data_IF_788830503204
#
_entry.id   IF_788830503204
#
_cell.length_a   1.000
_cell.length_b   1.000
_cell.length_c   1.000
_cell.angle_alpha   90.00
_cell.angle_beta   90.00
_cell.angle_gamma   90.00
#
_symmetry.space_group_name_H-M   'P 1'
#
loop_
_entity.id
_entity.type
_entity.pdbx_description
1 polymer ?
#
# COMPACT_ATOMS: atom_id res chain seq x y z
N UNK A 1 -25.90 -9.15 -10.60
CA UNK A 1 -24.32 -9.31 -10.28
C UNK A 1 -23.46 -8.96 -9.63
N UNK A 2 -22.75 -9.60 -8.58
CA UNK A 2 -22.19 -8.85 -7.18
C UNK A 2 -20.79 -9.11 -8.00
N UNK A 3 -20.25 -8.17 -7.70
CA UNK A 3 -18.17 -7.83 -7.10
C UNK A 3 -18.38 -8.48 -6.19
N UNK A 4 -16.90 -9.56 -6.29
CA UNK A 4 -16.35 -10.30 -5.25
C UNK A 4 -15.06 -9.54 -4.22
N UNK A 5 -14.34 -9.15 -5.07
CA UNK A 5 -13.41 -8.40 -5.27
C UNK A 5 -12.82 -7.90 -6.14
N UNK A 6 -11.95 -6.98 -5.79
CA UNK A 6 -10.60 -6.29 -6.79
C UNK A 6 -9.31 -6.81 -5.91
N UNK A 7 -9.07 -6.49 -6.98
CA UNK A 7 -7.18 -6.58 -7.05
C UNK A 7 -6.32 -5.69 -7.47
N UNK A 8 -5.79 -5.02 -6.93
CA UNK A 8 -4.64 -3.76 -8.06
C UNK A 8 -3.26 -4.89 -8.41
N UNK A 9 -2.94 -4.82 -9.80
CA UNK A 9 -2.51 -5.08 -10.04
C UNK A 9 -1.14 -3.93 -10.86
N UNK A 10 -0.24 -4.17 -10.29
CA UNK A 10 1.15 -3.23 -10.57
C UNK A 10 2.18 -4.26 -10.89
N UNK A 11 2.55 -3.69 -12.59
CA UNK A 11 3.51 -3.99 -13.60
C UNK A 11 5.25 -3.77 -12.74
N UNK A 12 5.98 -5.22 -12.49
CA UNK A 12 7.10 -5.17 -12.07
C UNK A 12 8.09 -5.72 -12.83
N UNK A 13 9.49 -5.34 -13.04
CA UNK A 13 10.31 -5.62 -14.11
C UNK A 13 11.32 -6.84 -13.14
N UNK A 14 11.39 -6.36 -11.87
CA UNK A 14 11.44 -7.52 -10.83
C UNK A 14 10.31 -7.79 -9.65
N UNK A 15 9.64 -9.25 -10.01
CA UNK A 15 8.55 -9.60 -8.94
C UNK A 15 9.04 -10.46 -7.75
N UNK A 16 10.52 -10.50 -7.50
CA UNK A 16 11.03 -10.42 -6.06
C UNK A 16 11.24 -9.68 -5.19
N UNK A 17 11.34 -8.37 -6.10
CA UNK A 17 11.67 -6.99 -5.19
C UNK A 17 10.83 -6.57 -4.67
N UNK A 18 9.02 -7.23 -5.04
CA UNK A 18 7.92 -6.69 -3.77
C UNK A 18 7.72 -7.53 -2.85
N UNK A 19 8.16 -8.45 -2.75
CA UNK A 19 8.79 -9.29 -1.33
C UNK A 19 9.64 -8.50 -0.54
N UNK A 20 10.46 -7.77 -0.68
CA UNK A 20 11.16 -6.86 0.33
C UNK A 20 10.38 -6.25 1.06
N UNK A 21 9.10 -5.63 0.17
CA UNK A 21 8.21 -4.13 0.60
C UNK A 21 6.63 -5.19 1.09
N UNK A 22 6.15 -5.80 0.40
CA UNK A 22 5.21 -6.36 0.89
C UNK A 22 5.22 -7.29 1.92
N UNK A 23 6.07 -8.43 1.93
CA UNK A 23 6.25 -9.26 2.81
C UNK A 23 6.78 -8.74 4.23
N UNK A 24 8.09 -8.26 3.87
CA UNK A 24 9.15 -7.89 4.85
C UNK A 24 9.27 -6.54 5.12
N UNK A 25 8.34 -5.49 4.74
CA UNK A 25 7.90 -4.12 5.85
C UNK A 25 6.05 -4.49 5.83
N UNK A 26 5.49 -4.50 5.15
CA UNK A 26 3.94 -4.44 5.73
C UNK A 26 3.58 -6.03 6.00
N UNK A 27 4.12 -7.14 6.21
CA UNK A 27 3.90 -8.23 6.45
C UNK A 27 2.88 -9.06 6.16
N UNK A 28 2.46 -8.74 4.52
CA UNK A 28 2.08 -9.36 3.74
C UNK A 28 2.20 -10.90 3.57
N UNK A 29 1.50 -11.94 3.60
CA UNK A 29 2.04 -13.49 3.58
C UNK A 29 1.23 -13.91 1.87
N UNK A 30 2.38 -14.37 0.91
CA UNK A 30 2.50 -14.94 -0.53
C UNK A 30 1.06 -15.93 -0.38
N UNK A 31 0.37 -15.26 -1.26
CA UNK A 31 -0.93 -16.29 -1.37
C UNK A 31 -0.92 -17.15 -2.49
N UNK A 32 -0.18 -16.72 -3.69
CA UNK A 32 0.13 -17.08 -4.64
C UNK A 32 1.28 -16.72 -5.62
N UNK A 33 2.32 -17.64 -6.23
CA UNK A 33 3.21 -17.19 -6.63
C UNK A 33 3.24 -17.97 -7.89
N UNK A 34 3.61 -17.62 -9.12
CA UNK A 34 4.30 -18.07 -10.52
C UNK A 34 4.65 -17.77 -11.01
N UNK A 35 5.75 -16.93 -10.23
CA UNK A 35 7.35 -16.56 -10.82
C UNK A 35 6.72 -15.42 -11.86
N UNK A 36 5.32 -15.43 -12.92
CA UNK A 36 5.28 -14.25 -13.68
C UNK A 36 4.24 -12.93 -12.85
N UNK A 37 3.47 -13.68 -11.62
CA UNK A 37 3.06 -12.91 -10.69
C UNK A 37 3.42 -13.54 -9.37
N UNK A 38 3.19 -12.42 -8.39
CA UNK A 38 3.23 -12.73 -7.21
C UNK A 38 2.02 -12.25 -6.32
N UNK A 39 1.03 -12.60 -5.25
CA UNK A 39 0.21 -12.05 -4.76
C UNK A 39 0.26 -11.95 -3.40
N UNK A 40 0.29 -11.04 -2.75
CA UNK A 40 0.26 -10.30 -1.10
C UNK A 40 -0.90 -10.50 -0.53
N UNK A 41 -1.30 -10.72 0.78
CA UNK A 41 -2.52 -10.43 1.60
C UNK A 41 -2.15 -10.47 2.82
N UNK A 42 -3.21 -10.41 3.44
CA UNK A 42 -3.65 -10.75 4.90
C UNK A 42 -4.55 -11.75 4.88
N UNK A 43 -5.14 -12.19 6.30
CA UNK A 43 -6.41 -12.85 6.52
C UNK A 43 -7.34 -12.03 6.73
N UNK A 44 -7.41 -10.97 7.24
CA UNK A 44 -8.14 -9.53 7.34
C UNK A 44 -9.39 -9.24 6.04
N UNK A 45 -10.35 -9.18 6.43
CA UNK A 45 -11.49 -8.91 5.55
C UNK A 45 -11.38 -7.49 4.89
N UNK A 46 -11.57 -6.90 3.92
CA UNK A 46 -12.06 -5.50 3.10
C UNK A 46 -13.02 -5.51 2.60
N UNK A 47 -13.80 -4.43 2.90
CA UNK A 47 -14.88 -4.00 2.03
C UNK A 47 -14.59 -3.59 0.48
N UNK A 48 -15.13 -3.95 -0.45
CA UNK A 48 -15.03 -3.85 -2.11
C UNK A 48 -15.02 -2.20 -2.22
N UNK A 49 -13.50 -1.45 -2.67
CA UNK A 49 -13.87 0.09 -2.79
C UNK A 49 -12.81 -0.07 -4.07
N UNK A 50 -13.01 1.42 -4.37
CA UNK A 50 -12.20 1.93 -5.74
C UNK A 50 -12.71 3.63 -5.53
N UNK A 51 -11.11 4.07 -5.14
CA UNK A 51 -11.45 5.51 -5.14
C UNK A 51 -11.10 6.26 -6.75
N UNK A 52 -11.54 7.63 -6.81
CA UNK A 52 -11.26 8.83 -7.66
C UNK A 52 -10.92 9.78 -7.63
N UNK A 53 -9.84 9.59 -7.43
CA UNK A 53 -9.28 11.69 -6.57
C UNK A 53 -8.69 12.28 -7.91
N UNK A 54 -8.58 13.72 -7.53
CA UNK A 54 -8.40 14.63 -8.72
C UNK A 54 -6.69 15.08 -8.01
N UNK A 55 -6.20 14.72 -7.05
CA UNK A 55 -4.65 15.15 -6.44
C UNK A 55 -4.74 13.93 -5.11
N UNK A 56 -3.32 13.40 -5.14
CA UNK A 56 -2.85 13.11 -4.11
C UNK A 56 -3.72 13.71 -2.22
N UNK A 57 -4.45 14.56 -2.39
CA UNK A 57 -4.56 15.60 -1.24
C UNK A 57 -3.16 16.57 -0.62
N UNK A 58 -3.78 17.76 -0.32
CA UNK A 58 -2.48 18.55 0.28
C UNK A 58 -1.35 19.14 -0.69
N UNK A 59 -1.83 18.90 -2.05
CA UNK A 59 -1.11 19.54 -3.07
C UNK A 59 -0.16 18.04 -3.78
N UNK A 60 -0.30 17.13 -2.99
CA UNK A 60 0.64 15.77 -3.41
C UNK A 60 0.81 15.57 -4.61
N UNK A 61 1.45 14.86 -5.15
CA UNK A 61 1.06 13.57 -6.52
C UNK A 61 0.31 12.47 -5.76
N UNK A 62 -0.44 12.02 -6.77
CA UNK A 62 -1.62 10.57 -6.87
C UNK A 62 -1.14 9.81 -6.40
N UNK A 63 -1.35 9.00 -5.00
CA UNK A 63 -0.63 7.30 -4.96
C UNK A 63 -1.00 6.49 -5.90
N UNK A 64 -0.29 5.56 -6.34
CA UNK A 64 -0.60 4.29 -6.85
C UNK A 64 -1.59 3.44 -6.18
N UNK A 65 -1.04 2.85 -4.66
CA UNK A 65 -1.69 2.67 -3.75
C UNK A 65 -2.39 3.55 -2.28
N UNK A 66 -3.43 3.31 -1.67
CA UNK A 66 -3.41 3.50 -0.32
C UNK A 66 -3.35 2.40 0.43
N UNK A 67 -2.55 2.04 1.72
CA UNK A 67 -2.54 1.46 2.61
C UNK A 67 -2.65 1.69 3.78
N UNK A 68 -3.66 0.87 4.35
CA UNK A 68 -3.86 1.54 5.36
C UNK A 68 -3.11 0.25 6.94
N UNK A 69 -2.84 1.21 7.58
CA UNK A 69 -1.94 -0.38 8.30
C UNK A 69 -2.09 0.70 10.36
N UNK A 70 -2.42 -0.63 11.01
CA UNK A 70 -2.48 -0.81 12.10
C UNK A 70 -1.81 0.07 13.47
N UNK A 71 -0.68 -0.01 12.93
CA UNK A 71 0.75 0.62 13.57
C UNK A 71 1.54 1.55 12.70
N UNK A 72 1.57 3.03 12.09
CA UNK A 72 2.63 3.66 11.42
C UNK A 72 4.01 3.43 11.76
N UNK A 73 3.99 3.46 12.88
CA UNK A 73 5.84 3.83 13.51
C UNK A 73 6.39 2.47 13.43
N UNK A 74 6.12 1.25 13.94
CA UNK A 74 6.29 0.63 13.19
C UNK A 74 6.54 0.20 11.15
N UNK A 75 6.04 0.51 10.40
CA UNK A 75 5.96 0.56 9.36
C UNK A 75 7.46 1.26 9.08
N UNK A 76 7.07 2.45 9.69
CA UNK A 76 7.89 3.77 9.47
C UNK A 76 9.07 3.00 9.58
N UNK A 77 9.54 2.50 10.43
CA UNK A 77 10.73 1.89 11.59
C UNK A 77 11.32 0.83 10.22
N UNK A 78 10.52 -0.39 9.88
CA UNK A 78 10.84 -0.97 8.71
C UNK A 78 11.51 -0.89 7.62
N UNK A 79 10.59 0.50 6.95
CA UNK A 79 10.93 1.22 5.64
C UNK A 79 12.18 2.04 5.64
N UNK A 80 12.32 2.33 6.73
CA UNK A 80 13.75 2.89 7.37
C UNK A 80 14.80 2.09 7.37
N UNK A 81 14.60 1.06 8.03
CA UNK A 81 15.47 -0.01 8.27
C UNK A 81 15.90 -0.93 6.77
N UNK A 82 14.72 -1.26 5.97
CA UNK A 82 15.15 -1.32 4.12
C UNK A 82 15.42 -0.77 3.76
N UNK A 83 15.61 0.78 3.76
CA UNK A 83 16.43 1.50 2.78
C UNK A 83 15.30 2.46 2.06
N UNK A 84 14.18 1.97 1.96
CA UNK A 84 13.15 2.55 0.94
C UNK A 84 12.88 4.26 1.34
N UNK A 85 12.67 4.66 0.58
CA UNK A 85 12.89 6.20 0.40
C UNK A 85 11.56 6.49 0.97
N UNK A 86 11.41 7.20 1.69
CA UNK A 86 9.41 8.07 2.35
C UNK A 86 9.50 9.61 1.41
N UNK A 87 8.34 9.30 0.20
CA UNK A 87 8.02 10.06 -0.15
C UNK A 87 7.87 11.43 0.02
N UNK A 88 7.30 11.39 1.23
CA UNK A 88 6.41 12.34 1.56
C UNK A 88 5.81 11.98 3.58
N UNK A 89 5.56 12.59 4.17
CA UNK A 89 4.80 12.50 5.20
C UNK A 89 6.51 11.81 6.69
N UNK A 90 5.57 11.19 7.51
CA UNK A 90 4.50 11.08 8.43
C UNK A 90 4.19 12.61 8.46
N UNK A 91 2.71 13.37 8.30
CA UNK A 91 2.18 14.34 8.23
C UNK A 91 0.45 14.04 8.65
N UNK A 92 0.29 14.38 9.79
CA UNK A 92 -1.19 14.76 10.24
C UNK A 92 -1.81 16.09 8.92
N UNK A 93 -2.95 14.65 8.31
CA UNK A 93 -3.96 15.15 7.44
C UNK A 93 -5.02 15.00 7.89
N UNK A 94 -5.89 16.00 8.29
CA UNK A 94 -7.37 16.17 8.20
C UNK A 94 -8.14 15.48 7.62
N UNK A 95 -8.78 14.56 7.89
CA UNK A 95 -9.35 14.20 6.44
C UNK A 95 -10.50 14.22 6.69
N UNK A 96 -12.19 14.88 6.69
CA UNK A 96 -13.26 15.28 7.15
C UNK A 96 -13.77 13.81 6.55
N UNK A 97 -13.34 12.49 6.13
CA UNK A 97 -14.19 11.57 5.81
C UNK A 97 -13.25 10.42 5.84
N UNK A 98 -13.30 9.35 5.90
CA UNK A 98 -12.19 7.65 6.08
C UNK A 98 -11.92 7.14 4.74
N UNK A 99 -11.43 7.79 3.97
CA UNK A 99 -11.05 8.22 2.65
C UNK A 99 -9.44 7.07 2.44
N UNK A 100 -8.78 7.70 3.89
CA UNK A 100 -7.91 6.91 4.50
C UNK A 100 -7.45 7.26 5.21
N UNK A 101 -7.28 6.28 6.45
CA UNK A 101 -6.78 6.41 8.10
C UNK A 101 -6.09 7.54 7.94
N UNK A 102 -5.57 8.12 9.13
CA UNK A 102 -4.69 9.07 9.57
C UNK A 102 -3.40 8.74 9.18
N UNK A 103 -2.93 7.02 8.95
CA UNK A 103 -1.81 6.71 9.04
C UNK A 103 -1.37 5.70 7.52
N UNK A 104 -0.90 6.45 6.43
CA UNK A 104 -0.99 5.86 4.73
C UNK A 104 0.45 5.92 4.90
N UNK A 105 1.10 4.97 4.39
CA UNK A 105 2.59 4.82 3.81
C UNK A 105 2.69 4.67 2.51
N UNK A 106 2.77 6.10 1.60
CA UNK A 106 2.91 5.63 0.51
C UNK A 106 4.48 5.78 -0.60
N UNK A 107 4.46 4.49 -0.86
CA UNK A 107 5.52 3.94 -1.91
C UNK A 107 5.39 4.02 -3.59
N UNK A 108 6.19 5.23 -4.17
CA UNK A 108 6.20 4.34 -5.31
C UNK A 108 6.54 3.11 -5.60
N UNK A 109 6.05 2.56 -6.04
CA UNK A 109 6.43 1.27 -6.60
C UNK A 109 7.48 1.28 -7.84
N UNK A 110 8.79 0.48 -7.08
CA UNK A 110 10.06 0.39 -7.82
C UNK A 110 10.03 0.04 -9.37
#
# INVERSE_FOLDING_TARGET
MKVNRIVANAAASDIAAAKSFYRDVLGLEPLMDFGWVATYGSSETMQVQISFVSEGGSGTAMPDLSIEVDDLDEVLQRMRAAGIAIEYGPADQYSPAPIVGSDSVRTGIP
#
